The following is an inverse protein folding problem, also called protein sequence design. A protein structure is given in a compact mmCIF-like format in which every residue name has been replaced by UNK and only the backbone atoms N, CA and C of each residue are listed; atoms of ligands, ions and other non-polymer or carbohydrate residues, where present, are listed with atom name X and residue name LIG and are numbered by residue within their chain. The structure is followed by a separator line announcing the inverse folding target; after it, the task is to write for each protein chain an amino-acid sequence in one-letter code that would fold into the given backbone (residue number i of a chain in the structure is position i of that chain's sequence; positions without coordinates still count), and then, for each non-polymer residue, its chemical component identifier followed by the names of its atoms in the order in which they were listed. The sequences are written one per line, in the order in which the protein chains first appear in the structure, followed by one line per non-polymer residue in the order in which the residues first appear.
data_IF_689894776977
#
_entry.id   IF_689894776977
#
_cell.length_a   1.000
_cell.length_b   1.000
_cell.length_c   1.000
_cell.angle_alpha   90.00
_cell.angle_beta   90.00
_cell.angle_gamma   90.00
#
_symmetry.space_group_name_H-M   'P 1'
#
loop_
_entity.id
_entity.type
_entity.pdbx_description
1 polymer ?
#
# COMPACT_ATOMS: atom_id res chain seq x y z
N UNK A 1 -11.13 12.04 27.11
CA UNK A 1 -12.38 11.84 26.20
C UNK A 1 -11.62 11.80 24.96
N UNK A 2 -11.50 11.38 23.68
CA UNK A 2 -11.16 11.12 22.28
C UNK A 2 -12.23 12.33 21.84
N UNK A 3 -11.80 13.04 20.57
CA UNK A 3 -12.52 13.49 20.02
C UNK A 3 -12.27 13.46 18.37
N UNK A 4 -11.05 12.98 18.06
CA UNK A 4 -10.24 12.53 17.03
C UNK A 4 -10.19 10.83 16.36
N UNK A 5 -10.63 10.20 15.69
CA UNK A 5 -9.63 9.12 15.10
C UNK A 5 -9.50 9.28 13.54
N UNK A 6 -8.35 8.66 13.94
CA UNK A 6 -7.50 8.90 12.21
C UNK A 6 -7.69 7.31 11.75
N UNK A 7 -7.78 6.84 10.46
CA UNK A 7 -8.28 5.45 9.84
C UNK A 7 -6.98 5.44 9.34
N UNK A 8 -6.15 4.55 9.00
CA UNK A 8 -5.49 4.58 7.91
C UNK A 8 -5.81 3.93 6.20
N UNK A 9 -5.47 3.72 5.25
CA UNK A 9 -6.13 3.52 4.27
C UNK A 9 -5.88 2.32 4.02
N UNK A 10 -4.70 1.65 4.00
CA UNK A 10 -4.29 0.08 3.77
C UNK A 10 -4.64 -0.87 4.50
N UNK A 11 -5.39 -1.99 4.50
CA UNK A 11 -5.30 -2.82 5.19
C UNK A 11 -6.48 -2.44 6.31
N UNK A 12 -6.98 -1.52 6.33
CA UNK A 12 -8.01 -0.57 7.53
C UNK A 12 -9.44 -0.54 6.59
N UNK A 13 -9.21 0.48 5.50
CA UNK A 13 -10.62 0.77 4.37
C UNK A 13 -10.31 0.20 3.74
N UNK A 14 -9.17 -0.63 2.90
CA UNK A 14 -9.13 -1.06 1.76
C UNK A 14 -8.21 -2.18 2.02
N UNK A 15 -9.34 -3.38 1.45
CA UNK A 15 -7.94 -4.56 1.36
C UNK A 15 -7.66 -4.39 0.18
N UNK A 16 -5.91 -5.25 1.05
CA UNK A 16 -4.69 -5.07 0.08
C UNK A 16 -4.73 -6.68 0.02
N UNK A 17 -4.35 -7.18 -1.29
CA UNK A 17 -3.90 -8.37 -1.82
C UNK A 17 -2.08 -8.48 -1.98
N UNK A 18 -1.73 -7.16 -1.75
CA UNK A 18 -0.71 -6.91 -2.38
C UNK A 18 0.71 -8.00 -1.21
N UNK A 19 0.27 -8.57 -0.30
CA UNK A 19 1.72 -9.26 0.06
C UNK A 19 1.04 -10.72 -0.09
N UNK A 20 0.08 -11.14 -0.35
CA UNK A 20 -0.32 -12.50 -0.76
C UNK A 20 0.53 -12.92 -2.63
N UNK A 21 0.62 -11.50 -3.27
CA UNK A 21 1.03 -11.56 -4.59
C UNK A 21 2.44 -11.38 -4.43
N UNK A 22 3.03 -10.45 -3.53
CA UNK A 22 4.76 -10.53 -3.14
C UNK A 22 5.00 -11.96 -2.85
N UNK A 23 4.84 -12.66 -2.00
CA UNK A 23 4.78 -13.98 -1.74
C UNK A 23 4.92 -15.07 -3.08
N UNK A 24 4.04 -15.00 -3.45
CA UNK A 24 4.20 -15.90 -4.59
C UNK A 24 5.37 -15.05 -5.49
N UNK A 25 5.46 -13.91 -5.74
CA UNK A 25 6.44 -13.64 -6.50
C UNK A 25 8.15 -13.53 -5.84
N UNK A 26 8.36 -13.48 -4.58
CA UNK A 26 9.30 -13.60 -3.66
C UNK A 26 9.80 -15.29 -3.49
N UNK A 27 8.16 -15.39 -3.58
CA UNK A 27 8.90 -17.24 -2.26
C UNK A 27 8.67 -16.85 -0.74
N UNK A 28 8.77 -15.53 -0.48
CA UNK A 28 8.74 -15.23 1.15
C UNK A 28 7.23 -16.02 1.57
N UNK A 29 7.58 -16.70 2.67
CA UNK A 29 6.14 -17.53 2.83
C UNK A 29 5.78 -15.87 4.40
N UNK A 30 6.66 -15.48 5.48
CA UNK A 30 6.30 -15.09 6.47
C UNK A 30 6.23 -13.80 6.00
N UNK A 31 4.81 -13.23 6.35
CA UNK A 31 4.26 -11.36 6.06
C UNK A 31 4.90 -10.79 6.61
N UNK A 32 5.73 -10.41 7.90
CA UNK A 32 6.69 -9.75 8.38
C UNK A 32 8.05 -9.50 7.30
N UNK A 33 8.50 -11.09 6.86
CA UNK A 33 9.30 -10.66 6.28
C UNK A 33 9.14 -10.47 4.93
N UNK A 34 7.67 -10.59 4.28
CA UNK A 34 7.20 -9.95 3.02
C UNK A 34 7.19 -8.13 3.49
N UNK A 35 6.79 -7.29 4.49
CA UNK A 35 6.26 -6.44 4.26
C UNK A 35 7.85 -5.56 5.13
N UNK A 36 8.87 -6.02 5.27
CA UNK A 36 10.33 -5.72 5.39
C UNK A 36 11.05 -5.82 3.65
N UNK A 37 11.10 -6.59 3.20
CA UNK A 37 11.53 -6.98 1.86
C UNK A 37 10.79 -5.71 1.46
N UNK A 38 9.37 -5.76 0.72
CA UNK A 38 9.38 -4.38 0.27
C UNK A 38 9.18 -3.32 0.66
N UNK A 39 9.53 -3.06 1.86
CA UNK A 39 9.63 -1.79 2.14
C UNK A 39 11.11 -1.15 2.34
N UNK A 40 12.32 -2.41 1.74
CA UNK A 40 13.32 -1.90 1.96
C UNK A 40 13.53 -1.68 0.19
N UNK A 41 12.99 -1.75 -0.46
CA UNK A 41 13.29 -1.87 -2.21
C UNK A 41 13.00 -0.15 -2.21
N UNK A 42 14.19 0.38 -2.88
CA UNK A 42 14.48 1.82 -2.87
C UNK A 42 13.36 2.27 -3.74
N UNK A 43 12.84 1.99 -4.91
CA UNK A 43 11.77 1.75 -5.89
C UNK A 43 10.37 2.33 -4.88
N UNK A 44 9.98 1.15 -4.03
CA UNK A 44 9.14 1.47 -3.30
C UNK A 44 9.12 2.82 -2.45
N UNK A 45 10.11 3.02 -1.83
CA UNK A 45 10.58 4.14 -0.85
C UNK A 45 10.33 5.20 -1.57
N UNK A 46 11.01 5.73 -2.72
CA UNK A 46 10.94 6.83 -3.64
C UNK A 46 9.35 6.76 -3.41
N UNK A 47 8.67 6.12 -4.43
CA UNK A 47 7.48 6.17 -4.70
C UNK A 47 6.71 6.57 -3.77
N UNK A 48 6.70 5.63 -2.59
CA UNK A 48 5.43 6.28 -1.31
C UNK A 48 5.96 7.53 -1.08
N UNK A 49 7.42 8.10 -1.13
CA UNK A 49 7.83 9.23 -0.82
C UNK A 49 7.72 10.71 -1.79
N UNK A 50 6.67 10.29 -2.92
CA UNK A 50 7.05 11.23 -4.06
C UNK A 50 7.90 11.40 -5.01
N UNK A 51 9.00 10.83 -4.70
CA UNK A 51 10.48 11.27 -5.37
C UNK A 51 10.27 10.39 -6.61
N UNK A 52 9.58 9.37 -7.38
CA UNK A 52 9.17 9.01 -8.37
C UNK A 52 8.24 9.01 -9.25
N UNK A 53 8.22 8.64 -10.18
CA UNK A 53 6.80 9.12 -10.83
C UNK A 53 6.41 7.34 -11.45
N UNK A 54 4.94 7.73 -11.02
CA UNK A 54 4.23 5.76 -11.71
C UNK A 54 5.06 5.20 -12.60
N UNK A 55 5.99 5.98 -14.12
CA UNK A 55 6.06 5.00 -14.98
C UNK A 55 7.71 4.26 -14.77
N UNK A 56 8.29 5.36 -13.81
CA UNK A 56 9.58 5.40 -13.53
C UNK A 56 9.41 4.07 -11.99
N UNK A 57 8.29 3.89 -10.91
CA UNK A 57 8.24 2.76 -10.01
C UNK A 57 8.06 1.48 -10.61
N UNK A 58 7.01 1.41 -11.79
CA UNK A 58 7.04 0.43 -12.61
C UNK A 58 7.74 -0.12 -13.11
N UNK A 59 8.47 0.45 -13.45
CA UNK A 59 9.84 0.06 -14.73
C UNK A 59 10.96 -0.24 -13.18
N UNK A 60 11.59 -0.13 -12.33
CA UNK A 60 12.12 -0.14 -11.51
C UNK A 60 11.23 -1.17 -10.70
N UNK A 61 10.60 -0.88 -10.34
CA UNK A 61 9.76 -2.51 -9.49
C UNK A 61 9.95 -3.80 -9.80
N UNK A 62 9.91 -3.74 -11.35
CA UNK A 62 10.31 -4.90 -12.45
C UNK A 62 11.37 -5.55 -11.96
N UNK A 63 12.50 -4.67 -12.09
CA UNK A 63 13.87 -4.74 -11.86
C UNK A 63 13.74 -5.78 -10.38
N UNK A 64 13.70 -4.92 -9.85
CA UNK A 64 13.64 -4.86 -7.64
C UNK A 64 13.01 -6.58 -7.72
N UNK A 65 11.45 -6.86 -8.07
CA UNK A 65 11.47 -7.92 -8.07
C UNK A 65 11.73 -9.20 -8.94
N UNK A 66 12.66 -9.29 -9.93
CA UNK A 66 12.88 -9.97 -10.80
C UNK A 66 11.84 -10.78 -12.10
N UNK A 67 10.93 -9.57 -12.07
CA UNK A 67 9.37 -9.87 -12.39
C UNK A 67 9.63 -10.07 -13.78
N UNK A 68 9.06 -11.05 -14.53
CA UNK A 68 9.00 -12.17 -15.56
C UNK A 68 8.01 -11.53 -16.64
N UNK A 69 7.00 -11.09 -16.20
CA UNK A 69 6.03 -10.41 -17.50
C UNK A 69 6.46 -8.75 -17.63
N UNK A 70 5.56 -8.45 -18.99
CA UNK A 70 5.77 -6.77 -18.81
C UNK A 70 5.24 -5.91 -18.16
N UNK A 71 5.70 -4.65 -18.40
CA UNK A 71 5.43 -3.69 -17.56
C UNK A 71 3.72 -2.81 -17.77
N UNK A 72 3.14 -3.48 -18.48
CA UNK A 72 1.66 -3.67 -18.38
C UNK A 72 1.01 -4.27 -17.50
N UNK A 73 1.34 -5.20 -18.18
CA UNK A 73 0.90 -6.73 -16.88
C UNK A 73 1.41 -6.53 -15.32
N UNK A 74 2.47 -5.91 -15.07
CA UNK A 74 2.39 -5.52 -13.65
C UNK A 74 1.99 -4.29 -13.31
N UNK A 75 1.33 -3.51 -14.44
CA UNK A 75 0.54 -2.04 -14.22
C UNK A 75 -0.80 -2.63 -13.39
N UNK A 76 -1.58 -3.63 -14.50
CA UNK A 76 -2.59 -4.24 -14.27
C UNK A 76 -2.51 -4.82 -13.03
N UNK A 77 -1.78 -5.93 -12.78
CA UNK A 77 -1.38 -6.32 -11.61
C UNK A 77 -1.46 -5.36 -10.09
N UNK A 78 -0.85 -4.63 -10.48
CA UNK A 78 -0.26 -3.53 -9.11
C UNK A 78 -1.89 -2.44 -8.62
N UNK A 79 -2.72 -2.38 -9.85
CA UNK A 79 -4.42 -1.99 -9.91
C UNK A 79 -5.10 -2.52 -8.98
N UNK A 80 -4.48 -3.87 -9.15
CA UNK A 80 -5.69 -4.97 -8.52
C UNK A 80 -5.26 -5.02 -6.91
N UNK A 81 -4.13 -4.95 -6.48
CA UNK A 81 -3.63 -4.72 -4.65
C UNK A 81 -4.56 -4.07 -4.23
N UNK A 82 -5.12 -3.22 -4.65
CA UNK A 82 -6.63 -2.46 -3.65
C UNK A 82 -7.36 -3.14 -4.52
N UNK A 83 -7.58 -4.68 -3.70
CA UNK A 83 -8.45 -5.09 -4.32
C UNK A 83 -10.23 -4.81 -3.66
N UNK A 84 -10.54 -4.74 -2.79
CA UNK A 84 -11.83 -4.36 -2.41
C UNK A 84 -11.80 -2.87 -1.23
N UNK A 85 -12.95 -2.55 -1.15
CA UNK A 85 -13.79 -1.95 0.33
C UNK A 85 -13.80 -2.76 1.38
N UNK A 86 -12.99 -2.73 2.77
CA UNK A 86 -14.02 -3.22 3.70
C UNK A 86 -14.82 -2.61 4.63
N UNK A 87 -15.96 -3.30 3.65
CA UNK A 87 -17.46 -2.71 4.30
C UNK A 87 -17.21 -2.77 5.64
N UNK A 88 -17.26 -3.33 6.88
CA UNK A 88 -17.32 -3.31 7.69
C UNK A 88 -16.31 -1.83 8.52
N UNK A 89 -15.26 -2.24 8.02
CA UNK A 89 -14.64 -0.74 8.29
C UNK A 89 -15.18 0.62 8.18
N UNK A 90 -15.59 0.52 6.61
CA UNK A 90 -16.40 1.96 5.97
C UNK A 90 -17.12 2.26 6.54
N UNK A 91 -18.49 1.00 6.77
CA UNK A 91 -19.39 1.44 7.39
C UNK A 91 -19.69 1.78 9.28
N UNK A 92 -18.67 1.46 9.55
CA UNK A 92 -17.88 1.92 11.11
C UNK A 92 -17.94 2.91 11.14
N UNK A 93 -16.65 3.47 9.92
CA UNK A 93 -16.43 5.11 9.73
C UNK A 93 -17.35 6.00 9.74
N UNK A 94 -18.69 5.36 8.62
CA UNK A 94 -20.03 6.20 8.42
C UNK A 94 -20.64 6.88 9.98
N UNK A 95 -20.63 5.35 10.85
CA UNK A 95 -21.64 5.74 11.85
C UNK A 95 -20.70 6.78 13.38
N UNK A 96 -19.49 6.72 13.07
CA UNK A 96 -18.78 7.63 13.81
C UNK A 96 -17.87 8.66 13.44
N UNK A 97 -18.77 9.08 12.38
CA UNK A 97 -18.62 10.67 12.10
C UNK A 97 -20.09 12.03 12.85
N UNK A 98 -21.16 11.08 13.34
CA UNK A 98 -22.20 11.23 14.20
C UNK A 98 -21.27 11.71 15.86
N UNK A 99 -19.90 11.36 15.95
CA UNK A 99 -19.89 11.20 17.54
C UNK A 99 -18.39 11.84 17.54
N UNK A 100 -17.39 11.59 16.64
CA UNK A 100 -16.05 12.39 16.36
C UNK A 100 -15.32 12.50 15.12
N UNK A 101 -15.05 13.81 15.02
CA UNK A 101 -14.35 14.33 14.31
C UNK A 101 -13.01 13.04 12.96
N UNK A 102 -13.29 12.65 11.91
CA UNK A 102 -12.90 11.87 11.10
C UNK A 102 -11.75 12.40 10.32
N UNK A 103 -10.44 11.48 10.05
CA UNK A 103 -9.87 12.08 9.68
C UNK A 103 -8.99 10.84 8.73
N UNK A 104 -8.40 11.00 7.64
CA UNK A 104 -6.84 10.13 7.26
C UNK A 104 -5.90 10.46 7.83
N UNK A 105 -4.70 9.33 8.17
CA UNK A 105 -3.40 9.34 7.77
C UNK A 105 -2.73 8.44 6.66
N UNK A 106 -2.10 9.07 5.75
CA UNK A 106 -1.46 8.38 4.76
C UNK A 106 -0.29 8.77 5.10
N UNK A 107 0.60 7.76 4.83
CA UNK A 107 2.55 7.92 5.03
C UNK A 107 2.94 9.00 4.37
N UNK A 108 3.21 10.08 4.90
CA UNK A 108 4.22 10.87 4.29
C UNK A 108 5.52 11.24 5.04
N UNK A 109 6.69 10.26 4.23
CA UNK A 109 7.46 10.86 5.21
C UNK A 109 8.31 11.77 4.45
N UNK A 110 8.74 13.20 5.06
CA UNK A 110 9.21 14.26 4.65
C UNK A 110 10.47 14.08 5.38
N UNK A 111 11.61 14.27 3.94
CA UNK A 111 13.00 14.23 3.81
C UNK A 111 13.04 15.40 4.83
N UNK A 112 13.70 15.49 6.24
CA UNK A 112 14.43 16.17 7.06
C UNK A 112 15.67 15.87 5.83
N UNK A 113 16.67 17.69 5.34
CA UNK A 113 17.59 17.51 4.93
C UNK A 113 18.82 17.19 5.45
#
# INVERSE_FOLDING_TARGET
MIKYILFDLGGVIINLTVFDRLSEITGIEDRQEVINYWTSLKSVVDYETGKMSDADFLRQLKQDLGYSRSERELHEEFRMWCHSVNIQAHNFTIEMISQYRIGRIQQYQSNSP
#
